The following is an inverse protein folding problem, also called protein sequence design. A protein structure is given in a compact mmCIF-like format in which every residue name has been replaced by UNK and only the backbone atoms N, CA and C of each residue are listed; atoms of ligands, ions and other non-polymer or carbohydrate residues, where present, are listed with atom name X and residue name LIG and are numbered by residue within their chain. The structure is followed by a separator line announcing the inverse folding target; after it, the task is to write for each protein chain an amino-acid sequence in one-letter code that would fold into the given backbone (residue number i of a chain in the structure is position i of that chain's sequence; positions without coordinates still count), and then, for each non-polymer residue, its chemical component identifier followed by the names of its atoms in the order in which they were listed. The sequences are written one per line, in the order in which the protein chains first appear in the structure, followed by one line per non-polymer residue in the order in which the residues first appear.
data_IF_395052666931
#
_entry.id   IF_395052666931
#
_cell.length_a   1.000
_cell.length_b   1.000
_cell.length_c   1.000
_cell.angle_alpha   90.00
_cell.angle_beta   90.00
_cell.angle_gamma   90.00
#
_symmetry.space_group_name_H-M   'P 1'
#
loop_
_entity.id
_entity.type
_entity.pdbx_description
1 polymer ?
#
# COMPACT_ATOMS: atom_id res chain seq x y z
N UNK A 1 52.97 28.51 -13.22
CA UNK A 1 50.72 28.22 -13.02
C UNK A 1 51.14 27.39 -12.28
N UNK A 2 50.01 27.90 -11.05
CA UNK A 2 50.04 26.76 -9.57
C UNK A 2 48.38 26.17 -10.38
N UNK A 3 48.27 25.25 -11.17
CA UNK A 3 47.01 24.30 -11.53
C UNK A 3 46.75 24.50 -9.92
N UNK A 4 45.46 24.85 -9.39
CA UNK A 4 44.77 24.61 -7.90
C UNK A 4 44.17 23.60 -8.24
N UNK A 5 44.08 22.51 -7.46
CA UNK A 5 44.25 21.60 -7.43
C UNK A 5 42.52 21.54 -6.75
N UNK A 6 41.83 22.70 -6.47
CA UNK A 6 40.51 22.88 -6.47
C UNK A 6 39.27 22.31 -7.11
N UNK A 7 39.53 21.84 -8.56
CA UNK A 7 38.12 21.24 -9.54
C UNK A 7 38.23 19.96 -9.06
N UNK A 8 39.65 19.05 -8.31
CA UNK A 8 39.50 17.54 -8.20
C UNK A 8 38.70 17.85 -6.96
N UNK A 9 38.91 18.29 -5.84
CA UNK A 9 38.63 18.04 -4.53
C UNK A 9 36.56 18.85 -4.71
N UNK A 10 36.23 19.36 -5.69
CA UNK A 10 34.95 19.76 -6.00
C UNK A 10 34.50 18.63 -6.54
N UNK A 11 35.08 17.88 -7.53
CA UNK A 11 34.41 16.91 -8.55
C UNK A 11 34.46 15.35 -7.41
N UNK A 12 35.26 15.09 -6.50
CA UNK A 12 34.82 14.48 -5.59
C UNK A 12 33.96 14.71 -4.11
N UNK A 13 33.52 15.92 -4.34
CA UNK A 13 32.54 16.50 -2.91
C UNK A 13 31.50 16.06 -4.12
N UNK A 14 31.36 16.62 -5.07
CA UNK A 14 29.77 16.00 -5.86
C UNK A 14 29.74 14.98 -6.02
N UNK A 15 30.73 14.08 -6.15
CA UNK A 15 30.53 12.17 -6.90
C UNK A 15 29.69 11.81 -5.05
N UNK A 16 30.76 12.16 -3.82
CA UNK A 16 30.17 11.27 -2.63
C UNK A 16 28.51 12.43 -2.53
N UNK A 17 28.73 13.26 -2.53
CA UNK A 17 26.99 13.89 -2.35
C UNK A 17 25.90 13.24 -3.29
N UNK A 18 25.88 13.13 -4.49
CA UNK A 18 25.34 12.22 -5.67
C UNK A 18 25.39 10.50 -4.96
N UNK A 19 26.47 10.23 -4.70
CA UNK A 19 26.56 8.53 -4.13
C UNK A 19 25.34 8.67 -2.45
N UNK A 20 25.59 9.45 -1.75
CA UNK A 20 24.70 9.38 -0.60
C UNK A 20 23.30 9.38 -1.18
N UNK A 21 22.91 10.77 -2.14
CA UNK A 21 21.35 11.01 -2.53
C UNK A 21 20.85 9.47 -3.14
N UNK A 22 21.37 9.25 -4.15
CA UNK A 22 21.27 8.13 -4.74
C UNK A 22 20.94 6.90 -3.79
N UNK A 23 21.92 6.45 -2.77
CA UNK A 23 21.84 5.71 -1.58
C UNK A 23 20.61 5.98 -1.34
N UNK A 24 20.34 7.06 -0.56
CA UNK A 24 18.95 7.63 0.49
C UNK A 24 17.92 8.08 -0.13
N UNK A 25 17.56 7.85 -1.70
CA UNK A 25 16.76 8.03 -2.43
C UNK A 25 16.15 7.01 -2.81
N UNK A 26 14.79 7.02 -1.95
CA UNK A 26 13.32 6.05 -2.26
C UNK A 26 12.93 6.13 -3.78
N UNK A 27 13.47 5.77 -5.05
CA UNK A 27 12.90 5.29 -6.16
C UNK A 27 11.76 4.77 -6.29
N UNK A 28 10.76 5.01 -7.75
CA UNK A 28 9.37 4.29 -7.29
C UNK A 28 9.69 3.53 -7.65
N UNK A 29 8.93 2.38 -7.63
CA UNK A 29 9.32 0.80 -6.91
C UNK A 29 7.75 0.67 -8.10
N UNK A 30 7.86 -0.09 -8.94
CA UNK A 30 6.74 -1.09 -9.97
C UNK A 30 6.83 -2.26 -8.95
N UNK A 31 5.58 -2.61 -8.79
CA UNK A 31 5.00 -3.82 -7.74
C UNK A 31 4.31 -4.57 -9.00
N UNK A 32 4.27 -5.93 -9.32
CA UNK A 32 3.94 -7.18 -10.02
C UNK A 32 3.48 -8.35 -9.14
N UNK A 33 2.66 -8.14 -7.95
CA UNK A 33 2.95 -9.38 -7.13
C UNK A 33 1.27 -9.84 -6.85
N UNK A 34 1.07 -11.24 -6.55
CA UNK A 34 0.21 -11.76 -6.11
C UNK A 34 0.12 -12.36 -5.04
N UNK A 35 -0.61 -12.06 -3.84
CA UNK A 35 -0.56 -12.88 -2.52
C UNK A 35 -1.26 -13.41 -2.20
N UNK A 36 -1.22 -14.62 -1.66
CA UNK A 36 -2.31 -15.31 -0.64
C UNK A 36 -2.94 -14.52 0.61
N UNK A 37 -4.06 -14.29 0.90
CA UNK A 37 -4.77 -13.34 1.69
C UNK A 37 -5.67 -14.10 2.36
N UNK A 38 -6.16 -13.74 3.83
CA UNK A 38 -7.54 -14.41 4.69
C UNK A 38 -7.69 -12.64 5.03
N UNK A 39 -8.91 -13.03 4.54
CA UNK A 39 -10.17 -12.54 5.11
C UNK A 39 -10.88 -12.79 6.54
N UNK A 40 -11.17 -12.20 7.69
CA UNK A 40 -11.55 -12.15 8.53
C UNK A 40 -12.31 -11.55 9.38
N UNK A 41 -13.15 -11.13 9.88
CA UNK A 41 -13.77 -10.59 11.39
C UNK A 41 -13.39 -10.63 12.19
N UNK A 42 -13.34 -9.54 12.85
CA UNK A 42 -12.95 -9.41 14.68
C UNK A 42 -13.97 -9.78 14.91
N UNK A 43 -15.33 -10.00 15.13
CA UNK A 43 -16.33 -10.68 16.05
C UNK A 43 -16.77 -12.07 15.49
N UNK A 44 -16.52 -12.12 14.61
CA UNK A 44 -16.19 -13.60 14.27
C UNK A 44 -14.98 -14.44 13.51
N UNK A 45 -14.28 -15.30 14.22
CA UNK A 45 -13.21 -15.66 13.70
C UNK A 45 -13.62 -17.15 12.65
N UNK A 46 -14.52 -17.29 13.10
CA UNK A 46 -15.12 -18.63 12.13
C UNK A 46 -15.67 -18.07 11.01
N UNK A 47 -15.65 -17.24 10.70
CA UNK A 47 -15.87 -16.28 9.13
C UNK A 47 -14.75 -16.38 8.32
N UNK A 48 -13.54 -16.63 9.02
CA UNK A 48 -12.24 -16.76 8.16
C UNK A 48 -12.33 -17.60 6.82
N UNK A 49 -12.21 -16.36 5.73
CA UNK A 49 -11.79 -17.33 4.62
C UNK A 49 -10.46 -16.62 3.57
N UNK A 50 -9.87 -17.85 2.83
CA UNK A 50 -8.49 -17.87 2.39
C UNK A 50 -9.20 -17.14 0.95
N UNK A 51 -8.58 -15.90 0.40
CA UNK A 51 -8.75 -14.94 -0.39
C UNK A 51 -7.54 -14.90 -1.44
N UNK A 52 -7.35 -13.98 -2.17
CA UNK A 52 -5.94 -13.97 -2.85
C UNK A 52 -5.90 -12.49 -3.72
N UNK A 53 -4.82 -11.50 -3.24
CA UNK A 53 -4.87 -10.28 -3.75
C UNK A 53 -4.07 -10.13 -5.05
N UNK A 54 -4.10 -9.28 -5.74
CA UNK A 54 -2.84 -8.86 -6.84
C UNK A 54 -3.10 -7.49 -6.42
N UNK A 55 -1.54 -7.34 -7.03
CA UNK A 55 -1.05 -5.61 -6.72
C UNK A 55 -0.22 -5.24 -7.98
N UNK A 56 -0.86 -4.30 -8.71
CA UNK A 56 0.19 -4.19 -9.89
C UNK A 56 -0.16 -2.44 -10.44
N UNK A 57 1.41 -2.31 -10.15
CA UNK A 57 1.49 -0.84 -10.22
C UNK A 57 2.88 0.18 -9.65
N UNK A 58 2.78 1.52 -9.77
CA UNK A 58 4.49 1.67 -8.98
C UNK A 58 3.88 2.91 -7.58
N UNK A 59 4.94 2.11 -6.69
CA UNK A 59 4.53 2.82 -5.19
C UNK A 59 5.83 3.91 -5.21
N UNK A 60 5.31 5.24 -5.38
CA UNK A 60 6.06 6.27 -5.19
C UNK A 60 6.38 6.39 -3.74
N UNK A 61 7.65 7.13 -3.33
CA UNK A 61 8.08 7.19 -2.03
C UNK A 61 9.19 8.49 -1.74
N UNK A 62 8.35 9.61 -2.25
CA UNK A 62 9.49 11.02 -2.55
C UNK A 62 10.07 11.31 -1.09
N UNK A 63 11.43 11.96 -1.04
CA UNK A 63 11.63 12.67 -0.33
C UNK A 63 11.14 13.46 1.29
N UNK A 64 10.59 14.20 -0.25
CA UNK A 64 9.67 15.36 0.64
C UNK A 64 8.11 15.16 -0.01
N UNK A 65 7.14 14.63 1.31
CA UNK A 65 5.70 14.64 0.97
C UNK A 65 4.91 13.30 1.17
N UNK A 66 3.97 12.57 0.80
CA UNK A 66 3.07 11.52 0.82
C UNK A 66 3.77 10.39 0.10
N UNK A 67 3.77 9.46 0.59
CA UNK A 67 3.56 8.01 -0.50
C UNK A 67 2.57 7.71 -1.14
N UNK A 68 2.57 7.42 -2.31
CA UNK A 68 1.24 7.27 -3.16
C UNK A 68 1.72 5.63 -4.29
N UNK A 69 0.39 5.20 -4.05
CA UNK A 69 0.54 3.87 -5.21
C UNK A 69 -0.35 4.50 -6.48
N UNK A 70 -0.14 4.10 -7.24
CA UNK A 70 -0.50 4.34 -8.74
C UNK A 70 -0.83 2.93 -9.51
N UNK A 71 -1.58 2.29 -9.66
CA UNK A 71 -2.27 1.28 -10.62
C UNK A 71 -3.13 0.19 -9.96
N UNK A 72 -3.41 -1.13 -10.64
CA UNK A 72 -4.11 -1.97 -9.96
C UNK A 72 -4.47 -2.52 -8.71
N UNK A 73 -4.95 -3.21 -7.77
CA UNK A 73 -5.19 -3.76 -6.51
C UNK A 73 -6.55 -4.73 -6.94
N UNK A 74 -6.70 -5.41 -6.64
CA UNK A 74 -7.97 -6.48 -6.62
C UNK A 74 -7.96 -7.49 -5.80
N UNK A 75 -9.19 -8.03 -5.14
CA UNK A 75 -9.17 -9.04 -4.37
C UNK A 75 -10.17 -10.01 -4.98
N UNK A 76 -9.80 -11.61 -4.82
CA UNK A 76 -10.67 -12.25 -5.12
C UNK A 76 -11.88 -12.21 -4.26
N UNK A 77 -13.25 -12.51 -5.21
CA UNK A 77 -14.67 -13.10 -4.29
C UNK A 77 -15.28 -12.30 -5.38
N UNK A 78 -16.47 -12.95 -4.99
CA UNK A 78 -17.68 -12.22 -6.01
C UNK A 78 -18.06 -11.20 -5.24
N UNK A 79 -18.16 -10.47 -4.42
CA UNK A 79 -18.37 -9.28 -3.64
C UNK A 79 -17.46 -8.14 -4.43
N UNK A 80 -16.06 -8.85 -4.51
CA UNK A 80 -15.34 -7.69 -5.20
C UNK A 80 -14.87 -7.61 -6.74
N UNK A 81 -15.72 -8.07 -7.42
CA UNK A 81 -15.24 -8.05 -8.83
C UNK A 81 -15.31 -6.82 -9.76
N UNK A 82 -15.54 -5.51 -8.60
CA UNK A 82 -15.57 -4.21 -9.43
C UNK A 82 -14.36 -3.77 -9.01
N UNK A 83 -13.49 -4.51 -8.02
CA UNK A 83 -11.60 -4.17 -7.78
C UNK A 83 -11.38 -4.23 -9.14
N UNK A 84 -11.92 -5.67 -10.26
CA UNK A 84 -11.19 -5.85 -11.08
C UNK A 84 -11.14 -5.20 -12.09
N UNK A 85 -12.17 -4.49 -12.14
CA UNK A 85 -12.95 -4.24 -13.88
C UNK A 85 -13.22 -2.29 -13.28
N UNK A 86 -12.95 -1.55 -12.25
CA UNK A 86 -13.02 -0.51 -11.92
C UNK A 86 -11.59 0.31 -12.21
N UNK A 87 -11.41 0.95 -12.41
CA UNK A 87 -10.11 2.15 -12.29
C UNK A 87 -9.81 2.57 -10.71
N UNK A 88 -9.22 2.20 -9.73
CA UNK A 88 -8.61 2.18 -8.61
C UNK A 88 -8.11 3.80 -8.54
N UNK A 89 -8.61 4.91 -8.15
CA UNK A 89 -8.14 5.72 -7.52
C UNK A 89 -6.41 6.26 -7.13
N UNK A 90 -5.80 7.03 -7.52
CA UNK A 90 -4.24 6.76 -6.94
C UNK A 90 -4.57 6.78 -5.31
N UNK A 91 -3.93 5.47 -4.60
CA UNK A 91 -4.15 5.80 -3.04
C UNK A 91 -2.63 6.56 -2.24
N UNK A 92 -3.25 7.82 -1.87
CA UNK A 92 -2.26 8.42 -0.99
C UNK A 92 -2.06 7.91 0.31
N UNK A 93 -1.01 7.69 0.83
CA UNK A 93 -0.66 6.96 2.18
C UNK A 93 -0.21 8.31 3.04
N UNK A 94 -1.21 8.55 3.63
CA UNK A 94 -1.11 9.56 4.79
C UNK A 94 -0.19 9.56 6.18
N UNK A 95 0.50 10.20 6.23
CA UNK A 95 1.77 9.57 7.14
C UNK A 95 1.06 10.23 8.62
N UNK A 96 0.66 11.14 8.94
CA UNK A 96 0.33 11.74 9.72
C UNK A 96 -0.72 11.26 9.86
N UNK A 97 -2.17 10.90 9.33
CA UNK A 97 -3.12 10.31 9.79
C UNK A 97 -3.25 8.86 10.05
N UNK A 98 -4.04 8.36 10.90
CA UNK A 98 -4.29 6.86 10.92
C UNK A 98 -3.43 6.14 11.02
N UNK A 99 -1.60 6.74 11.33
CA UNK A 99 -0.03 5.84 10.76
C UNK A 99 0.12 5.49 9.51
N UNK A 100 -0.76 6.52 8.44
CA UNK A 100 0.16 6.21 7.11
C UNK A 100 -1.25 4.90 6.23
N UNK A 101 -2.30 5.71 6.68
CA UNK A 101 -3.83 4.40 5.68
C UNK A 101 -3.96 5.46 4.56
N UNK A 102 -4.18 4.47 3.31
CA UNK A 102 -4.48 5.67 2.13
C UNK A 102 -6.22 4.20 2.13
N UNK A 103 -6.93 5.55 1.06
CA UNK A 103 -8.61 5.40 0.83
C UNK A 103 -8.51 4.28 -0.14
N UNK A 104 -9.47 3.20 -0.42
CA UNK A 104 -9.22 2.35 -1.66
C UNK A 104 -10.10 2.29 -2.31
N UNK A 105 -10.22 3.68 -2.77
CA UNK A 105 -11.80 3.79 -4.04
C UNK A 105 -11.59 3.51 -5.34
N UNK A 106 -12.68 2.91 -5.25
CA UNK A 106 -12.74 2.72 -7.37
C UNK A 106 -13.72 3.14 -7.61
N UNK A 107 -13.41 3.91 -9.36
CA UNK A 107 -13.99 4.17 -10.05
C UNK A 107 -14.66 4.02 -11.29
N UNK A 108 -15.74 4.15 -11.77
CA UNK A 108 -15.98 3.62 -13.53
C UNK A 108 -17.24 4.59 -13.52
N UNK A 109 -17.34 4.83 -15.01
CA UNK A 109 -18.63 5.20 -15.43
C UNK A 109 -19.84 4.30 -16.28
N UNK A 110 -21.02 4.02 -15.27
CA UNK A 110 -22.12 3.61 -15.83
C UNK A 110 -22.98 4.59 -16.62
N UNK A 111 -23.18 4.05 -18.00
CA UNK A 111 -24.05 5.12 -18.15
C UNK A 111 -23.68 6.98 -18.44
N UNK A 112 -22.42 6.97 -18.43
CA UNK A 112 -22.35 8.87 -18.47
C UNK A 112 -22.09 8.72 -17.12
N UNK A 113 -22.95 8.14 -16.09
CA UNK A 113 -22.15 8.97 -14.48
C UNK A 113 -21.18 8.33 -13.72
N UNK A 114 -20.74 8.95 -12.76
CA UNK A 114 -19.51 8.57 -12.44
C UNK A 114 -20.07 7.44 -10.94
N UNK A 115 -19.85 6.17 -10.99
CA UNK A 115 -19.71 5.55 -9.82
C UNK A 115 -18.88 5.02 -9.25
N UNK A 116 -18.55 5.08 -8.06
CA UNK A 116 -17.30 5.17 -6.79
C UNK A 116 -17.74 4.57 -5.88
N UNK A 117 -16.72 3.17 -5.53
CA UNK A 117 -16.95 2.29 -4.59
C UNK A 117 -15.26 2.18 -3.35
N UNK A 118 -16.11 2.96 -2.46
CA UNK A 118 -14.91 2.77 -1.60
C UNK A 118 -14.86 1.32 -0.72
N UNK A 119 -13.85 0.81 -1.07
CA UNK A 119 -13.64 -0.77 -0.67
C UNK A 119 -13.37 -0.50 1.13
N UNK A 120 -12.57 0.56 1.17
CA UNK A 120 -11.83 0.48 2.73
C UNK A 120 -10.66 1.35 2.80
N UNK A 121 -10.33 1.02 3.86
CA UNK A 121 -8.66 1.58 4.51
C UNK A 121 -7.48 0.73 4.37
N UNK A 122 -6.34 0.90 3.36
CA UNK A 122 -5.24 0.25 3.26
C UNK A 122 -4.33 0.81 4.11
N UNK A 123 -3.34 -0.22 4.59
CA UNK A 123 -1.92 0.00 5.25
C UNK A 123 -1.12 -1.11 4.96
N UNK A 124 0.19 -0.54 4.55
CA UNK A 124 1.20 -1.09 4.04
C UNK A 124 2.62 -1.08 4.61
N UNK A 125 3.17 -2.33 4.34
CA UNK A 125 4.62 -2.31 4.90
C UNK A 125 5.94 -2.44 3.87
N UNK A 126 6.90 -1.65 3.53
CA UNK A 126 7.60 -1.95 2.22
C UNK A 126 7.22 -1.64 1.54
N UNK A 127 7.82 -2.69 0.04
CA UNK A 127 7.13 -2.60 -0.98
C UNK A 127 5.83 -3.36 -1.05
N UNK A 128 4.99 -3.27 -0.56
CA UNK A 128 3.48 -4.23 -0.42
C UNK A 128 4.22 -5.66 0.18
N UNK A 129 5.38 -5.64 0.99
CA UNK A 129 5.49 -6.72 1.40
C UNK A 129 4.82 -7.52 2.63
N UNK A 130 4.14 -6.57 3.35
CA UNK A 130 2.67 -6.84 4.39
C UNK A 130 1.35 -5.69 3.65
N UNK A 131 0.59 -6.30 4.13
CA UNK A 131 -0.09 -5.38 3.71
C UNK A 131 -2.08 -5.91 4.93
N UNK A 132 -2.43 -4.65 5.03
CA UNK A 132 -3.56 -4.49 6.17
C UNK A 132 -4.86 -3.51 5.60
N UNK A 133 -5.79 -4.33 5.11
CA UNK A 133 -7.05 -3.80 4.44
C UNK A 133 -8.11 -3.73 5.58
N UNK A 134 -8.53 -2.76 5.69
CA UNK A 134 -10.05 -2.58 6.63
C UNK A 134 -10.94 -2.34 5.43
N UNK A 135 -11.79 -3.49 5.50
CA UNK A 135 -12.97 -3.54 4.65
C UNK A 135 -14.07 -2.47 4.86
N UNK A 136 -14.87 -1.73 4.46
CA UNK A 136 -16.06 -0.74 4.72
C UNK A 136 -17.50 -1.96 4.46
N UNK A 137 -17.63 -2.75 5.43
CA UNK A 137 -19.10 -3.45 5.42
C UNK A 137 -19.99 -2.95 5.90
N UNK A 138 -21.17 -1.74 5.41
CA UNK A 138 -22.67 -1.38 6.14
C UNK A 138 -23.34 -1.98 6.55
N UNK A 139 -22.82 -3.54 6.28
CA UNK A 139 -23.76 -4.78 7.01
C UNK A 139 -23.62 -5.36 7.97
N UNK A 140 -22.66 -4.96 8.66
CA UNK A 140 -21.63 -5.75 9.86
C UNK A 140 -21.24 -4.37 10.27
N UNK A 141 -21.36 -5.09 12.08
CA UNK A 141 -21.06 -3.89 12.79
C UNK A 141 -19.60 -3.95 13.25
N UNK A 142 -18.60 -5.04 12.80
CA UNK A 142 -17.54 -5.57 13.42
C UNK A 142 -16.71 -5.55 12.17
N UNK A 143 -15.70 -4.87 12.12
CA UNK A 143 -14.77 -4.44 10.99
C UNK A 143 -14.16 -5.67 10.65
N UNK A 144 -14.06 -5.88 8.79
CA UNK A 144 -13.82 -6.92 8.80
C UNK A 144 -12.50 -6.29 7.79
N UNK A 145 -11.30 -7.71 7.65
CA UNK A 145 -10.12 -7.45 7.60
C UNK A 145 -9.36 -8.22 6.78
N UNK A 146 -8.83 -7.95 5.56
CA UNK A 146 -8.09 -8.72 4.72
C UNK A 146 -6.38 -8.20 4.71
N UNK A 147 -5.83 -9.21 5.20
CA UNK A 147 -4.45 -9.29 5.88
C UNK A 147 -3.46 -9.89 4.56
N UNK A 148 -2.27 -9.45 3.62
CA UNK A 148 -1.61 -10.33 3.15
C UNK A 148 0.13 -9.75 2.80
N UNK A 149 1.00 -11.12 3.39
CA UNK A 149 0.79 -12.34 2.42
C UNK A 149 0.48 -13.17 4.05
N UNK A 150 -0.91 -13.99 3.74
CA UNK A 150 -0.74 -14.63 4.82
C UNK A 150 -1.81 -15.75 4.52
N UNK A 151 -0.81 -17.45 4.76
CA UNK A 151 -1.85 -18.68 4.39
C UNK A 151 -2.45 -18.83 5.45
N UNK A 152 -3.21 -18.40 6.20
CA UNK A 152 -4.10 -18.50 7.29
C UNK A 152 -4.28 -17.85 8.35
N UNK A 153 -5.38 -17.90 9.35
CA UNK A 153 -5.97 -16.57 10.07
C UNK A 153 -4.95 -16.55 11.77
N UNK A 154 -3.85 -17.87 11.47
CA UNK A 154 -2.97 -17.32 12.95
C UNK A 154 -2.11 -16.26 11.82
N UNK A 155 -1.58 -16.29 11.31
CA UNK A 155 -0.49 -15.46 10.48
C UNK A 155 -1.21 -14.23 10.03
N UNK A 156 -2.46 -14.51 9.50
CA UNK A 156 -3.62 -12.89 8.88
C UNK A 156 -3.62 -11.97 10.20
N UNK A 157 -3.80 -12.68 11.46
CA UNK A 157 -3.81 -11.48 12.75
C UNK A 157 -2.72 -11.35 13.33
N UNK A 158 -1.42 -11.75 13.00
CA UNK A 158 -0.58 -11.71 13.55
C UNK A 158 0.18 -10.09 12.66
N UNK A 159 -0.02 -10.29 11.09
CA UNK A 159 0.24 -8.91 10.42
C UNK A 159 -0.61 -7.90 10.91
N UNK A 160 -2.05 -7.94 11.24
CA UNK A 160 -2.47 -6.85 12.09
C UNK A 160 -2.65 -6.68 13.21
N UNK A 161 -2.21 -7.18 14.35
CA UNK A 161 -1.39 -7.11 15.21
C UNK A 161 -0.43 -6.12 15.09
N UNK A 162 0.45 -6.89 14.48
CA UNK A 162 1.90 -6.16 14.01
C UNK A 162 1.54 -4.35 13.30
N UNK A 163 0.03 -4.09 12.52
CA UNK A 163 0.06 -3.05 11.72
C UNK A 163 -0.39 -2.08 13.02
N UNK A 164 -1.53 -2.90 14.32
CA UNK A 164 -1.91 -1.98 15.03
C UNK A 164 -1.06 -1.45 16.19
N UNK A 165 0.05 -2.51 16.67
CA UNK A 165 1.09 -1.77 17.41
C UNK A 165 2.38 -0.95 16.90
N UNK A 166 2.20 -0.55 15.82
CA UNK A 166 3.39 0.56 14.86
C UNK A 166 2.49 1.74 15.18
N UNK A 167 1.24 1.98 15.67
CA UNK A 167 0.41 3.12 15.77
C UNK A 167 0.49 3.74 17.12
N UNK A 168 0.77 2.82 17.67
CA UNK A 168 0.91 3.31 19.29
C UNK A 168 2.45 4.00 20.03
N UNK A 169 3.33 4.18 18.95
CA UNK A 169 4.73 4.65 19.00
C UNK A 169 4.70 6.14 18.64
#
# INVERSE_FOLDING_TARGET
MRRSKKPLFSIVFAIVVLSIFLSAYNFPKTIDVTYSAVQFSEGDLSSAQETSVQVEGTLSRPLFGESSFRGKLSVEGDEYEYTKSYELIDVVFHKEIRNGFGGLTYTSAINGKPDLKLLGALWIRGAFDQMKLQVNDPGSSDPDFITAPAANLEEARKIKADFDNDGKK
#
